data_IF_525215287905
#
_entry.id   IF_525215287905
#
_cell.length_a   1.000
_cell.length_b   1.000
_cell.length_c   1.000
_cell.angle_alpha   90.00
_cell.angle_beta   90.00
_cell.angle_gamma   90.00
#
_symmetry.space_group_name_H-M   'P 1'
#
loop_
_entity.id
_entity.type
_entity.pdbx_description
1 polymer ?
#
# COMPACT_ATOMS: atom_id res chain seq x y z
N UNK A 1 -16.88 -13.51 -21.71
CA UNK A 1 -16.76 -13.07 -20.51
C UNK A 1 -15.58 -13.08 -20.05
N UNK A 2 -14.85 -12.21 -19.25
CA UNK A 2 -13.42 -12.50 -18.79
C UNK A 2 -13.53 -13.70 -17.88
N UNK A 3 -13.75 -12.76 -16.72
CA UNK A 3 -14.36 -14.12 -16.13
C UNK A 3 -14.73 -15.62 -15.93
N UNK A 4 -14.67 -15.68 -17.49
CA UNK A 4 -15.65 -17.28 -17.92
C UNK A 4 -14.34 -18.09 -18.37
N UNK A 5 -13.29 -17.46 -18.30
CA UNK A 5 -12.05 -18.19 -18.95
C UNK A 5 -10.99 -18.62 -18.19
N UNK A 6 -10.16 -19.56 -18.36
CA UNK A 6 -9.34 -20.21 -17.11
C UNK A 6 -8.02 -19.37 -17.02
N UNK A 7 -8.03 -18.42 -16.91
CA UNK A 7 -6.96 -17.39 -16.85
C UNK A 7 -7.25 -16.15 -15.23
N UNK A 8 -5.87 -16.32 -14.47
CA UNK A 8 -6.06 -15.40 -13.41
C UNK A 8 -6.14 -14.09 -13.78
N UNK A 9 -7.13 -13.23 -13.02
CA UNK A 9 -7.21 -11.65 -13.09
C UNK A 9 -6.60 -11.09 -12.29
N UNK A 10 -6.39 -9.91 -12.24
CA UNK A 10 -5.38 -8.83 -11.50
C UNK A 10 -6.07 -7.52 -11.73
N UNK A 11 -6.65 -6.85 -10.72
CA UNK A 11 -6.47 -5.09 -10.56
C UNK A 11 -5.74 -4.29 -10.15
N UNK A 12 -4.99 -3.89 -11.14
CA UNK A 12 -3.54 -3.37 -10.87
C UNK A 12 -3.85 -1.72 -10.50
N UNK A 13 -3.16 -1.27 -9.80
CA UNK A 13 -2.93 0.45 -9.30
C UNK A 13 -2.11 0.41 -8.70
N UNK A 14 -1.68 1.85 -9.31
CA UNK A 14 -0.56 3.08 -8.43
C UNK A 14 -0.63 4.14 -7.35
N UNK A 15 -1.54 3.54 -6.72
CA UNK A 15 -2.40 4.66 -5.55
C UNK A 15 -1.85 4.12 -4.50
N UNK A 16 -1.19 5.65 -4.32
CA UNK A 16 -0.33 5.81 -2.54
C UNK A 16 -1.17 6.24 -1.44
N UNK A 17 -2.66 6.77 -1.81
CA UNK A 17 -3.52 7.40 -0.99
C UNK A 17 -4.50 6.82 -0.07
N UNK A 18 -5.21 5.62 -0.81
CA UNK A 18 -6.03 4.82 -0.33
C UNK A 18 -5.40 3.65 -0.25
N UNK A 19 -6.05 2.51 1.12
CA UNK A 19 -5.98 1.36 1.23
C UNK A 19 -6.25 0.39 0.29
N UNK A 20 -6.29 -0.45 0.29
CA UNK A 20 -6.38 -1.89 -0.23
C UNK A 20 -8.16 -2.21 -0.40
N UNK A 21 -8.44 -1.83 1.05
CA UNK A 21 -10.02 -1.99 1.02
C UNK A 21 -10.76 -0.96 0.39
N UNK A 22 -10.45 0.56 0.64
CA UNK A 22 -10.93 1.30 0.20
C UNK A 22 -11.68 1.18 -1.24
N UNK A 23 -10.12 0.80 -2.42
CA UNK A 23 -10.40 0.33 -3.92
C UNK A 23 -11.38 -0.59 -3.84
N UNK A 24 -11.39 -1.80 -2.88
CA UNK A 24 -12.36 -2.75 -2.87
C UNK A 24 -13.83 -2.36 -2.64
N UNK A 25 -14.15 -1.27 -2.01
CA UNK A 25 -15.32 -1.39 -1.36
C UNK A 25 -16.26 -0.38 -2.62
N UNK A 26 -14.79 0.59 -3.57
CA UNK A 26 -15.42 1.82 -4.53
C UNK A 26 -16.22 0.35 -5.76
N UNK A 27 -14.90 -0.34 -6.00
CA UNK A 27 -15.48 -1.09 -7.52
C UNK A 27 -16.54 -2.27 -6.86
N UNK A 28 -16.78 -2.68 -5.58
CA UNK A 28 -17.98 -3.24 -5.41
C UNK A 28 -19.54 -2.25 -5.36
N UNK A 29 -19.41 -1.03 -5.21
CA UNK A 29 -19.95 0.25 -5.46
C UNK A 29 -20.61 0.12 -6.78
N UNK A 30 -19.49 0.21 -8.03
CA UNK A 30 -19.08 0.37 -9.07
C UNK A 30 -20.13 -0.78 -9.90
N UNK A 31 -20.51 -2.10 -9.29
CA UNK A 31 -21.12 -3.07 -10.00
C UNK A 31 -20.17 -4.20 -10.27
N UNK A 32 -19.15 -4.04 -9.49
CA UNK A 32 -17.90 -4.65 -10.32
C UNK A 32 -17.84 -6.34 -8.80
N UNK A 33 -17.96 -7.67 -9.89
CA UNK A 33 -17.55 -8.53 -8.68
C UNK A 33 -15.75 -9.07 -8.65
N UNK A 34 -15.50 -8.54 -7.78
CA UNK A 34 -14.08 -8.26 -7.75
C UNK A 34 -13.71 -8.75 -6.10
N UNK A 35 -12.94 -9.78 -5.64
CA UNK A 35 -12.35 -10.54 -4.51
C UNK A 35 -11.16 -9.69 -4.12
N UNK A 36 -10.92 -9.05 -2.34
CA UNK A 36 -9.82 -8.35 -2.20
C UNK A 36 -8.68 -9.11 -2.71
N UNK A 37 -8.00 -10.45 -2.79
CA UNK A 37 -7.29 -11.07 -3.55
C UNK A 37 -6.58 -10.94 -4.58
N UNK A 38 -7.88 -10.49 -5.36
CA UNK A 38 -7.55 -10.18 -6.63
C UNK A 38 -7.01 -8.87 -7.22
N UNK A 39 -7.42 -7.88 -5.90
CA UNK A 39 -6.38 -6.58 -6.22
C UNK A 39 -4.86 -6.34 -5.51
N UNK A 40 -4.48 -6.18 -6.69
CA UNK A 40 -2.48 -5.20 -6.61
C UNK A 40 -2.59 -4.11 -6.63
N UNK A 41 -1.82 -3.43 -5.53
CA UNK A 41 -1.56 -1.71 -5.58
C UNK A 41 -0.27 -1.77 -5.04
N UNK A 42 0.42 -0.70 -4.98
CA UNK A 42 1.90 -0.08 -5.10
C UNK A 42 1.91 -0.16 -3.44
N UNK A 43 1.14 -0.17 -2.52
CA UNK A 43 1.10 -0.31 -1.47
C UNK A 43 1.48 -1.87 -0.75
N UNK A 44 0.68 -2.60 -1.61
CA UNK A 44 0.61 -3.89 -1.80
C UNK A 44 2.35 -4.54 -2.12
N UNK A 45 2.74 -4.44 -2.96
CA UNK A 45 3.70 -4.03 -3.41
C UNK A 45 4.94 -3.74 -2.87
N UNK A 46 5.19 -2.86 -2.00
CA UNK A 46 5.75 -1.74 -0.86
C UNK A 46 6.03 -3.12 0.52
N UNK A 47 4.59 -3.39 0.65
CA UNK A 47 4.68 -4.15 1.77
C UNK A 47 5.44 -5.78 1.66
N UNK A 48 5.02 -6.30 0.61
CA UNK A 48 5.50 -7.45 0.10
C UNK A 48 7.42 -7.22 -0.10
N UNK A 49 7.49 -6.25 -0.31
CA UNK A 49 8.95 -6.02 -0.45
C UNK A 49 9.74 -5.89 1.49
N UNK A 50 9.12 -4.75 1.63
CA UNK A 50 9.34 -4.90 3.57
C UNK A 50 9.26 -6.46 3.88
N UNK A 51 8.17 -7.57 3.70
CA UNK A 51 8.28 -8.15 4.45
C UNK A 51 9.27 -9.42 4.01
N UNK A 52 9.90 -9.27 2.73
CA UNK A 52 11.10 -10.00 1.95
C UNK A 52 12.47 -9.80 2.27
N UNK A 53 12.48 -8.35 2.76
CA UNK A 53 13.72 -8.05 2.94
C UNK A 53 14.03 -7.82 5.03
N UNK A 54 12.90 -8.40 5.54
CA UNK A 54 12.97 -8.13 6.67
C UNK A 54 12.89 -6.78 7.57
N UNK A 55 12.54 -5.74 6.85
CA UNK A 55 12.70 -4.45 7.78
C UNK A 55 11.97 -3.69 8.36
N UNK A 56 12.17 -3.12 9.28
CA UNK A 56 11.11 -2.00 9.92
C UNK A 56 10.98 -0.98 9.49
N UNK A 57 10.37 -0.20 8.56
CA UNK A 57 10.02 0.81 8.20
C UNK A 57 9.30 2.18 8.77
N UNK A 58 10.57 3.51 8.45
CA UNK A 58 9.62 4.58 8.91
C UNK A 58 8.66 4.71 7.63
N UNK A 59 7.72 4.76 7.81
CA UNK A 59 6.45 5.17 6.89
C UNK A 59 5.92 6.59 6.45
N UNK A 60 6.50 6.67 5.40
CA UNK A 60 6.07 8.27 4.86
C UNK A 60 5.25 8.07 3.89
N UNK A 61 4.15 7.93 4.40
CA UNK A 61 2.59 7.74 3.30
C UNK A 61 1.81 8.32 4.40
N UNK A 62 0.30 8.66 3.04
CA UNK A 62 -0.64 8.93 3.56
C UNK A 62 -1.07 8.39 4.70
N UNK A 63 -2.11 8.74 5.67
CA UNK A 63 -2.57 8.35 7.36
C UNK A 63 -3.56 7.09 6.46
N UNK A 64 -4.08 7.09 5.38
CA UNK A 64 -5.40 6.37 4.79
C UNK A 64 -4.77 5.08 4.37
N UNK A 65 -3.35 5.27 3.52
CA UNK A 65 -2.46 4.08 3.53
C UNK A 65 -2.14 3.12 4.89
N UNK A 66 -1.76 3.41 5.45
CA UNK A 66 -1.61 2.54 6.97
C UNK A 66 -1.85 1.67 7.06
N UNK A 67 -3.37 1.43 7.12
CA UNK A 67 -4.14 -0.02 7.06
C UNK A 67 -3.47 -1.22 6.21
N UNK A 68 -2.92 -0.97 4.97
CA UNK A 68 -2.16 -1.59 3.95
C UNK A 68 -1.05 -2.41 4.63
N UNK A 69 -0.32 -1.29 5.84
CA UNK A 69 0.72 -1.40 6.25
C UNK A 69 0.73 -2.33 7.95
N UNK A 70 -0.37 -2.67 8.59
CA UNK A 70 -1.03 -3.48 9.50
C UNK A 70 -0.31 -5.16 9.83
N UNK A 71 0.51 -4.70 10.99
CA UNK A 71 1.41 -6.23 11.16
C UNK A 71 2.74 -6.34 10.85
N UNK A 72 3.72 -4.62 10.41
CA UNK A 72 4.40 -4.53 10.00
C UNK A 72 5.13 -3.73 11.15
N UNK A 73 6.33 -4.37 12.05
CA UNK A 73 7.46 -3.63 12.84
C UNK A 73 7.91 -2.07 12.08
N UNK A 74 7.49 -0.84 13.21
CA UNK A 74 7.83 0.09 12.50
C UNK A 74 8.57 1.16 13.95
N UNK A 75 9.01 0.67 15.04
CA UNK A 75 10.02 0.58 16.20
C UNK A 75 11.48 0.48 15.49
N UNK A 76 12.19 1.48 15.93
CA UNK A 76 13.63 2.00 15.58
C UNK A 76 13.79 1.39 13.87
N UNK A 77 13.65 2.35 13.10
CA UNK A 77 13.14 2.36 11.79
C UNK A 77 14.61 1.68 11.19
N UNK A 78 14.81 0.91 10.58
CA UNK A 78 16.00 0.50 9.55
C UNK A 78 15.60 0.55 7.83
N UNK A 79 14.56 1.13 7.32
CA UNK A 79 14.50 1.48 6.18
C UNK A 79 13.11 2.78 5.75
N UNK A 80 13.00 2.83 4.96
CA UNK A 80 12.16 4.45 4.67
C UNK A 80 11.37 4.19 3.45
N UNK A 81 9.79 4.14 3.75
CA UNK A 81 9.08 4.01 2.79
C UNK A 81 8.21 5.47 2.43
N UNK A 82 8.82 5.87 0.89
CA UNK A 82 8.20 7.27 0.43
C UNK A 82 6.70 6.90 -0.68
N UNK A 83 5.65 7.80 0.28
CA UNK A 83 4.69 7.48 -0.93
C UNK A 83 4.64 9.47 -1.28
N UNK A 84 3.07 9.52 -1.11
CA UNK A 84 2.95 10.61 -2.03
C UNK A 84 2.00 11.99 -0.08
N UNK A 85 3.21 11.69 0.67
CA UNK A 85 2.53 12.05 2.14
C UNK A 85 2.91 13.84 2.63
N UNK A 86 1.98 14.56 1.70
CA UNK A 86 2.29 15.67 2.12
C UNK A 86 2.46 16.48 3.48
N UNK A 87 1.64 16.15 4.22
CA UNK A 87 1.80 16.32 5.82
C UNK A 87 3.11 15.98 6.45
N UNK A 88 3.52 14.85 5.97
CA UNK A 88 5.37 14.26 6.63
C UNK A 88 6.48 14.75 5.69
N UNK A 89 5.72 15.61 4.37
CA UNK A 89 7.13 16.47 3.77
C UNK A 89 7.63 17.82 4.16
N UNK A 90 8.19 17.71 5.83
CA UNK A 90 8.78 18.97 6.32
C UNK A 90 9.88 18.22 6.75
N UNK A 91 10.98 19.43 7.51
CA UNK A 91 12.46 19.70 7.50
C UNK A 91 12.20 18.29 8.47
N UNK A 92 12.02 18.12 9.50
CA UNK A 92 12.34 17.46 10.58
C UNK A 92 12.12 16.05 9.76
N UNK A 93 11.27 15.56 9.27
CA UNK A 93 10.63 14.38 9.46
C UNK A 93 11.92 13.92 8.16
N UNK A 94 11.52 14.69 7.39
CA UNK A 94 13.08 14.23 6.14
C UNK A 94 14.06 13.89 6.44
N UNK A 95 15.12 15.20 7.99
CA UNK A 95 16.16 14.75 8.32
C UNK A 95 16.17 13.66 8.99
N UNK A 96 14.93 12.94 9.79
CA UNK A 96 14.76 11.70 10.30
C UNK A 96 15.06 10.23 9.51
N UNK A 97 14.40 10.73 8.24
CA UNK A 97 14.29 10.01 7.10
C UNK A 97 15.64 9.38 6.47
N UNK A 98 16.73 10.58 6.55
CA UNK A 98 18.10 10.67 5.63
C UNK A 98 18.87 10.74 6.37
N UNK A 99 19.28 10.34 7.60
CA UNK A 99 20.52 9.94 9.02
C UNK A 99 19.95 8.69 9.06
#
# INVERSE_FOLDING_TARGET
>A
RLLSTPVIIQFVTNMTKECKRDLLERLMKLGFDVAENEIFTSLTAARNLLEQKQVRPLLLVDDKALPDFTGIATDDPNAVVVGLAPEHFHYEMMNRAFR
#
